data_IF_418007061613
#
_entry.id   IF_418007061613
#
_cell.length_a   1.000
_cell.length_b   1.000
_cell.length_c   1.000
_cell.angle_alpha   90.00
_cell.angle_beta   90.00
_cell.angle_gamma   90.00
#
_symmetry.space_group_name_H-M   'P 1'
#
loop_
_entity.id
_entity.type
_entity.pdbx_description
1 polymer ?
#
# COMPACT_ATOMS: atom_id res chain seq x y z
N UNK A 1 -1.82 -14.98 -15.11
CA UNK A 1 -1.46 -15.69 -13.82
C UNK A 1 -1.04 -13.91 -12.82
N UNK A 2 -1.76 -13.68 -12.02
CA UNK A 2 -1.13 -12.69 -11.64
C UNK A 2 -0.54 -12.82 -10.69
N UNK A 3 0.91 -11.96 -10.58
CA UNK A 3 2.44 -12.70 -9.81
C UNK A 3 1.17 -12.85 -7.92
N UNK A 4 0.05 -11.95 -7.69
CA UNK A 4 -0.37 -12.00 -6.43
C UNK A 4 -1.60 -12.38 -6.49
N UNK A 5 -1.88 -12.66 -5.17
CA UNK A 5 -3.41 -13.56 -4.83
C UNK A 5 -3.72 -11.85 -4.41
N UNK A 6 -5.78 -12.23 -5.27
CA UNK A 6 -6.55 -11.18 -5.14
C UNK A 6 -6.58 -10.77 -3.22
N UNK A 7 -6.19 -11.39 -2.50
CA UNK A 7 -6.33 -11.41 -0.83
C UNK A 7 -5.29 -10.21 -0.56
N UNK A 8 -4.27 -10.60 -1.23
CA UNK A 8 -2.75 -9.63 -1.09
C UNK A 8 -2.98 -8.15 -2.31
N UNK A 9 -3.99 -7.99 -3.27
CA UNK A 9 -3.71 -7.33 -3.59
C UNK A 9 -5.03 -6.60 -3.05
N UNK A 10 -5.82 -7.13 -2.51
CA UNK A 10 -6.67 -6.25 -1.71
C UNK A 10 -6.38 -5.89 -0.34
N UNK A 11 -5.31 -5.95 0.24
CA UNK A 11 -5.06 -5.80 1.93
C UNK A 11 -4.14 -4.75 1.48
N UNK A 12 -3.57 -4.84 0.48
CA UNK A 12 -2.51 -3.93 0.14
C UNK A 12 -3.25 -2.47 -0.37
N UNK A 13 -4.40 -2.42 -1.49
CA UNK A 13 -5.40 -1.53 -1.10
C UNK A 13 -5.71 -0.56 0.04
N UNK A 14 -6.53 -1.90 0.25
CA UNK A 14 -7.15 -1.59 2.03
C UNK A 14 -6.00 -0.89 2.75
N UNK A 15 -4.74 -1.34 2.89
CA UNK A 15 -3.94 -0.29 4.25
C UNK A 15 -3.78 0.92 2.71
N UNK A 16 -3.35 0.59 2.36
CA UNK A 16 -3.00 2.29 1.16
C UNK A 16 -3.80 3.57 1.38
N UNK A 17 -5.12 2.95 1.66
CA UNK A 17 -6.26 4.04 1.73
C UNK A 17 -6.11 4.20 3.15
N UNK A 18 -6.07 3.36 4.28
CA UNK A 18 -6.16 4.37 5.51
C UNK A 18 -4.53 5.02 5.91
N UNK A 19 -3.74 4.85 4.92
CA UNK A 19 -2.82 5.44 5.19
C UNK A 19 -2.89 7.08 4.99
N UNK A 20 -3.95 7.55 3.69
CA UNK A 20 -4.39 8.95 3.56
C UNK A 20 -5.32 9.75 4.84
N UNK A 21 -5.66 8.78 5.53
CA UNK A 21 -6.47 9.05 7.27
C UNK A 21 -4.93 8.97 8.30
N UNK A 22 -3.77 8.76 7.89
CA UNK A 22 -3.19 8.70 9.33
C UNK A 22 -2.51 10.20 9.48
N UNK A 23 -2.56 9.96 10.76
CA UNK A 23 -1.59 11.16 11.22
C UNK A 23 -0.42 10.86 12.31
N UNK A 24 0.99 11.54 11.80
CA UNK A 24 1.94 10.70 12.30
C UNK A 24 2.86 11.67 12.18
N UNK A 25 4.01 11.57 13.23
CA UNK A 25 4.94 12.46 13.36
C UNK A 25 6.00 11.77 12.16
N UNK A 26 6.73 13.36 11.76
CA UNK A 26 7.69 13.04 10.84
C UNK A 26 8.82 11.97 10.69
N UNK A 27 9.14 11.73 12.05
CA UNK A 27 9.83 10.11 11.91
C UNK A 27 9.15 8.91 11.49
N UNK A 28 7.93 8.99 11.81
CA UNK A 28 6.86 8.33 11.70
C UNK A 28 7.02 7.80 10.06
N UNK A 29 6.41 9.03 9.28
CA UNK A 29 6.34 9.31 7.78
C UNK A 29 7.37 8.90 7.19
N UNK A 30 8.75 8.98 7.74
CA UNK A 30 9.87 8.28 7.19
C UNK A 30 9.85 7.01 7.02
N UNK A 31 9.42 6.46 8.22
CA UNK A 31 9.50 5.05 8.28
C UNK A 31 8.39 4.48 7.50
N UNK A 32 7.48 4.78 7.06
CA UNK A 32 6.48 4.54 6.16
C UNK A 32 6.19 4.69 4.84
N UNK A 33 7.47 5.67 4.61
CA UNK A 33 8.35 6.05 3.15
C UNK A 33 9.09 4.47 2.80
N UNK A 34 10.07 4.56 3.59
CA UNK A 34 10.95 3.25 3.30
C UNK A 34 9.85 1.68 3.42
N UNK A 35 8.63 1.55 3.97
CA UNK A 35 8.11 0.41 3.90
C UNK A 35 7.54 0.20 2.61
N UNK A 36 6.91 1.78 2.24
CA UNK A 36 6.50 1.77 0.88
C UNK A 36 7.26 1.62 -0.17
N UNK A 37 8.29 2.32 -0.47
CA UNK A 37 9.94 1.81 -1.58
C UNK A 37 9.84 0.34 -1.42
N UNK A 38 9.86 -0.66 -0.15
CA UNK A 38 9.65 -1.83 -0.39
C UNK A 38 8.69 -2.55 -1.07
N UNK A 39 7.54 -2.37 -0.23
CA UNK A 39 6.37 -2.42 -1.38
C UNK A 39 6.59 -1.99 -3.24
N UNK A 40 6.49 -1.09 -3.65
CA UNK A 40 7.31 -0.62 -4.98
C UNK A 40 8.18 -1.27 -5.53
N UNK A 41 9.46 -1.71 -4.80
CA UNK A 41 10.67 -2.96 -5.19
C UNK A 41 10.16 -4.17 -5.38
N UNK A 42 9.19 -4.57 -4.58
CA UNK A 42 8.52 -6.10 -4.51
C UNK A 42 7.67 -6.08 -5.61
N UNK A 43 6.57 -5.41 -5.76
CA UNK A 43 5.61 -4.97 -7.13
C UNK A 43 6.66 -5.14 -7.94
N UNK A 44 7.43 -4.10 -8.29
CA UNK A 44 8.10 -4.59 -9.90
C UNK A 44 9.27 -5.76 -9.82
N UNK A 45 9.62 -6.43 -9.24
CA UNK A 45 9.66 -7.66 -9.35
C UNK A 45 9.20 -8.60 -9.06
N UNK A 46 7.87 -8.50 -9.06
CA UNK A 46 6.69 -9.72 -8.95
C UNK A 46 6.76 -10.67 -7.61
N UNK A 47 7.61 -10.44 -6.82
CA UNK A 47 7.90 -10.98 -5.30
C UNK A 47 6.57 -11.26 -4.46
N UNK A 48 5.85 -12.04 -4.48
CA UNK A 48 4.76 -12.06 -3.74
C UNK A 48 5.16 -12.14 -1.82
N UNK A 49 5.92 -12.90 -1.92
CA UNK A 49 6.46 -13.00 -0.17
C UNK A 49 6.55 -11.24 -0.06
N UNK A 50 7.76 -11.15 -0.89
CA UNK A 50 7.84 -9.63 -0.47
C UNK A 50 6.80 -8.95 -0.51
N UNK A 51 5.95 -8.62 -1.02
CA UNK A 51 4.54 -8.03 -1.33
C UNK A 51 3.77 -7.96 -0.31
N UNK A 52 3.61 -9.28 0.47
CA UNK A 52 2.47 -9.60 2.00
C UNK A 52 3.41 -8.93 2.99
N UNK A 53 4.62 -9.20 3.06
CA UNK A 53 5.55 -8.82 4.01
C UNK A 53 5.72 -7.03 4.21
N UNK A 54 5.64 -6.46 3.14
CA UNK A 54 5.43 -4.95 3.14
C UNK A 54 4.69 -4.69 3.25
N UNK A 55 3.28 -5.37 2.99
CA UNK A 55 1.75 -4.68 3.17
C UNK A 55 1.96 -5.04 5.16
N UNK A 56 2.25 -5.95 5.35
CA UNK A 56 2.30 -6.37 6.85
C UNK A 56 3.22 -5.11 8.15
N UNK A 57 4.31 -4.87 7.40
CA UNK A 57 5.44 -3.75 7.62
C UNK A 57 4.56 -2.09 7.51
N UNK A 58 3.36 -2.13 6.60
CA UNK A 58 2.80 -0.41 6.54
C UNK A 58 1.29 -0.90 7.60
N UNK A 59 0.98 -1.90 7.74
CA UNK A 59 -0.55 -2.31 9.05
C UNK A 59 0.16 -1.99 10.30
N UNK A 60 1.87 -2.42 10.55
CA UNK A 60 2.27 -2.15 11.40
C UNK A 60 2.44 -0.94 11.89
N UNK A 61 2.86 -0.48 11.34
CA UNK A 61 2.96 1.37 11.19
C UNK A 61 2.06 2.30 11.62
N UNK A 62 0.93 2.04 11.12
CA UNK A 62 -0.71 2.68 11.00
C UNK A 62 -0.82 2.79 12.64
N UNK A 63 -1.64 3.85 12.78
CA UNK A 63 -2.22 4.62 14.09
C UNK A 63 -2.83 3.12 14.81
N UNK A 64 -2.05 2.78 15.78
CA UNK A 64 -2.92 1.76 16.92
C UNK A 64 -3.74 2.79 17.69
N UNK A 65 -4.70 2.63 17.57
CA UNK A 65 -5.96 3.19 18.83
C UNK A 65 -5.59 3.44 19.76
N UNK A 66 -4.55 4.21 20.42
CA UNK A 66 -4.14 4.24 21.41
C UNK A 66 -4.55 6.02 21.69
N UNK A 67 -5.11 6.84 22.09
CA UNK A 67 -5.45 8.26 22.19
C UNK A 67 -4.17 8.46 23.07
N UNK A 68 -2.74 8.79 22.66
CA UNK A 68 -1.59 8.82 23.35
C UNK A 68 -1.82 10.30 23.71
N UNK A 69 -1.73 10.78 25.18
CA UNK A 69 -2.34 12.36 25.39
C UNK A 69 -0.91 12.95 25.47
N UNK A 70 -0.47 13.27 24.63
CA UNK A 70 1.03 14.19 25.40
C UNK A 70 1.86 14.16 23.72
N UNK A 71 2.08 13.71 22.82
CA UNK A 71 2.96 13.77 21.98
C UNK A 71 2.73 14.48 20.70
N UNK A 72 4.05 15.00 20.48
CA UNK A 72 4.55 15.96 19.12
C UNK A 72 3.54 16.55 17.82
N UNK A 73 3.32 17.43 17.40
CA UNK A 73 2.48 17.28 16.57
C UNK A 73 2.14 16.31 15.52
N UNK A 74 1.03 16.03 15.20
CA UNK A 74 1.00 15.14 13.83
C UNK A 74 0.55 15.97 13.02
N UNK A 75 1.41 15.35 11.94
CA UNK A 75 0.79 16.17 10.44
C UNK A 75 0.27 15.49 9.88
N UNK A 76 -0.60 15.33 8.92
CA UNK A 76 -0.73 15.08 7.83
C UNK A 76 -0.22 14.56 7.13
N UNK A 77 -0.74 14.06 5.92
CA UNK A 77 0.52 13.11 4.86
C UNK A 77 1.30 14.10 4.15
N UNK A 78 2.42 13.95 4.47
CA UNK A 78 3.44 14.24 3.48
C UNK A 78 3.19 14.44 1.79
N UNK A 79 3.27 15.07 1.20
CA UNK A 79 3.29 15.19 -0.37
C UNK A 79 3.89 14.04 -0.97
N UNK A 80 5.08 13.69 -0.71
CA UNK A 80 6.02 12.27 -0.80
C UNK A 80 5.02 10.83 -0.77
N UNK A 81 4.42 10.86 0.68
CA UNK A 81 4.07 9.45 0.84
C UNK A 81 2.58 9.82 0.12
N UNK A 82 2.14 10.58 -0.37
CA UNK A 82 0.62 10.75 -0.82
C UNK A 82 1.13 10.31 -2.09
N UNK A 83 1.71 10.68 -3.02
CA UNK A 83 1.82 10.69 -4.80
C UNK A 83 2.87 8.90 -4.53
N UNK A 84 3.52 8.25 -3.58
CA UNK A 84 4.01 7.19 -4.07
C UNK A 84 2.25 6.11 -3.87
N UNK A 85 1.65 6.84 -2.91
CA UNK A 85 0.34 5.90 -2.49
C UNK A 85 -0.21 5.93 -3.46
N UNK A 86 -0.53 6.77 -4.19
CA UNK A 86 -1.21 7.09 -5.69
C UNK A 86 -0.86 5.88 -6.47
N UNK A 87 0.56 6.22 -6.84
CA UNK A 87 1.78 5.34 -7.71
C UNK A 87 1.07 4.06 -7.59
N UNK A 88 1.48 3.26 -6.22
CA UNK A 88 1.24 2.19 -5.59
C UNK A 88 -0.56 1.39 -6.35
N UNK A 89 -1.57 2.19 -5.65
CA UNK A 89 -2.66 2.14 -5.92
C UNK A 89 -3.33 2.01 -7.30
N UNK A 90 -2.85 2.69 -8.23
CA UNK A 90 -2.28 2.76 -9.34
C UNK A 90 -2.27 1.50 -10.28
N UNK A 91 -0.88 0.98 -9.79
CA UNK A 91 -0.37 0.31 -10.29
C UNK A 91 -1.18 -1.36 -9.67
N UNK A 92 -1.36 -1.23 -8.57
CA UNK A 92 -2.03 -2.90 -7.58
C UNK A 92 -3.87 -2.71 -8.36
N UNK A 93 -4.12 -1.76 -8.84
CA UNK A 93 -5.20 -1.57 -9.23
C UNK A 93 -5.55 -2.08 -10.92
N UNK A 94 -4.41 -1.57 -11.75
CA UNK A 94 -3.91 -1.49 -13.11
C UNK A 94 -3.91 -3.25 -13.19
N UNK A 95 -2.75 -4.14 -12.66
CA UNK A 95 -2.22 -5.40 -12.64
C UNK A 95 -3.73 -5.87 -12.64
N UNK A 96 -4.35 -5.76 -11.67
CA UNK A 96 -5.94 -6.85 -11.93
C UNK A 96 -6.51 -6.85 -13.09
N UNK A 97 -6.49 -5.36 -13.37
CA UNK A 97 -7.75 -5.47 -14.75
C UNK A 97 -7.17 -6.19 -15.89
N UNK A 98 -5.88 -5.83 -16.41
CA UNK A 98 -5.31 -6.95 -16.90
C UNK A 98 -5.10 -8.66 -16.87
N UNK A 99 -4.86 -8.91 -15.58
CA UNK A 99 -5.46 -10.73 -15.07
C UNK A 99 -7.02 -10.94 -15.69
N UNK A 100 -8.05 -10.45 -15.55
CA UNK A 100 -9.40 -10.40 -15.70
C UNK A 100 -9.85 -10.28 -17.23
N UNK A 101 -9.41 -9.53 -18.05
CA UNK A 101 -9.09 -9.51 -19.33
C UNK A 101 -9.35 -10.22 -20.15
N UNK A 102 -8.55 -11.34 -19.56
CA UNK A 102 -8.54 -12.71 -20.82
C UNK A 102 -9.46 -13.58 -20.81
N UNK A 103 -10.79 -13.56 -20.04
CA UNK A 103 -11.82 -13.89 -20.73
C UNK A 103 -12.83 -13.89 -20.85
N UNK A 104 -12.97 -12.29 -21.59
CA UNK A 104 -14.23 -12.30 -22.60
C UNK A 104 -14.05 -11.68 -23.86
N UNK A 105 -13.72 -13.35 -23.95
CA UNK A 105 -14.15 -13.37 -25.88
C UNK A 105 -14.62 -14.79 -26.38
N UNK A 106 -15.88 -14.58 -25.72
CA UNK A 106 -16.47 -15.96 -26.49
C UNK A 106 -17.50 -15.36 -27.57
N UNK A 107 -17.15 -15.74 -28.10
CA UNK A 107 -17.79 -16.55 -29.62
C UNK A 107 -19.35 -15.43 -29.79
N UNK A 108 -19.37 -14.63 -31.51
CA UNK A 108 -20.45 -15.19 -31.89
C UNK A 108 -20.43 -14.35 -33.34
#
# INVERSE_FOLDING_TARGET
MDPWDDETVQDAVAVLRDVAEWHHTPQKWAQVELAMGALDDAVGTGDAEAVRAAVGEINRLGPKRILRIGSTTATGIPAPVLDRRDTLVHRLTHSRDEGDGRGRRRSR
#
